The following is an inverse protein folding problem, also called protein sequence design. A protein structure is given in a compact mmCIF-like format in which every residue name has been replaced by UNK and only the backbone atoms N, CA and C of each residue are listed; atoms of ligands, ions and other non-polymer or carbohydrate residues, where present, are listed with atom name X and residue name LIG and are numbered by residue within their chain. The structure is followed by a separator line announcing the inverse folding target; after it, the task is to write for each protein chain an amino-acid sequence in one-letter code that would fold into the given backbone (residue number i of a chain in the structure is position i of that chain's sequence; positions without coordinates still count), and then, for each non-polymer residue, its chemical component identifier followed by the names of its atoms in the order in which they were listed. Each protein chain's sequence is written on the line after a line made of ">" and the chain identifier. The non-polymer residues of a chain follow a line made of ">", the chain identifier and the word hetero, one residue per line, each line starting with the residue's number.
data_IF_264442630081
#
_entry.id   IF_264442630081
#
_cell.length_a   1.000
_cell.length_b   1.000
_cell.length_c   1.000
_cell.angle_alpha   90.00
_cell.angle_beta   90.00
_cell.angle_gamma   90.00
#
_symmetry.space_group_name_H-M   'P 1'
#
loop_
_entity.id
_entity.type
_entity.pdbx_description
1 polymer ?
#
# COMPACT_ATOMS: atom_id res chain seq x y z
N UNK A 1 9.30 -26.19 -7.60
CA UNK A 1 8.67 -27.63 -8.41
C UNK A 1 7.71 -27.26 -9.45
N UNK A 2 6.37 -26.78 -9.12
CA UNK A 2 5.56 -26.55 -10.76
C UNK A 2 6.12 -26.17 -11.55
N UNK A 3 7.10 -24.66 -12.09
CA UNK A 3 7.76 -24.26 -12.65
C UNK A 3 8.86 -24.99 -13.44
N UNK A 4 9.37 -25.98 -12.91
CA UNK A 4 10.63 -26.91 -13.66
C UNK A 4 9.73 -27.63 -14.34
N UNK A 5 8.84 -28.25 -13.63
CA UNK A 5 7.50 -29.24 -14.76
C UNK A 5 7.23 -28.81 -16.03
N UNK A 6 7.20 -27.09 -16.23
CA UNK A 6 6.76 -26.69 -17.46
C UNK A 6 7.54 -26.25 -17.96
N UNK A 7 8.76 -26.19 -17.99
CA UNK A 7 10.03 -26.28 -19.09
C UNK A 7 10.75 -27.99 -19.30
N UNK A 8 9.65 -28.57 -18.86
CA UNK A 8 10.14 -29.77 -19.24
C UNK A 8 10.68 -30.22 -21.40
N UNK A 9 10.48 -29.41 -21.91
CA UNK A 9 11.42 -29.31 -23.11
C UNK A 9 12.72 -29.43 -23.00
N UNK A 10 13.29 -28.63 -22.36
CA UNK A 10 15.09 -28.75 -22.97
C UNK A 10 15.66 -29.53 -21.47
N UNK A 11 15.77 -30.57 -21.76
CA UNK A 11 16.88 -31.16 -20.48
C UNK A 11 17.76 -30.50 -19.51
N UNK A 12 18.60 -29.66 -20.17
CA UNK A 12 19.75 -29.02 -19.58
C UNK A 12 18.67 -27.72 -18.50
N UNK A 13 17.84 -26.68 -19.27
CA UNK A 13 16.90 -26.24 -18.40
C UNK A 13 16.56 -26.05 -17.18
N UNK A 14 16.04 -27.53 -17.82
CA UNK A 14 15.04 -28.45 -16.53
C UNK A 14 16.01 -29.14 -15.59
N UNK A 15 17.36 -29.53 -15.87
CA UNK A 15 18.21 -29.99 -14.95
C UNK A 15 18.58 -28.21 -13.55
N UNK A 16 18.66 -27.50 -14.21
CA UNK A 16 19.06 -26.74 -13.58
C UNK A 16 17.74 -25.86 -12.84
N UNK A 17 17.01 -25.84 -13.42
CA UNK A 17 15.36 -25.07 -12.75
C UNK A 17 15.13 -25.97 -11.27
N UNK A 18 15.30 -27.49 -11.80
CA UNK A 18 15.19 -28.52 -10.79
C UNK A 18 16.10 -28.55 -9.68
N UNK A 19 17.34 -28.76 -9.79
CA UNK A 19 18.34 -28.23 -8.86
C UNK A 19 18.15 -26.84 -7.75
N UNK A 20 18.24 -26.05 -8.52
CA UNK A 20 17.40 -24.67 -7.89
C UNK A 20 16.38 -24.65 -6.97
N UNK A 21 15.27 -25.52 -7.86
CA UNK A 21 14.06 -25.24 -6.83
C UNK A 21 14.67 -26.58 -5.49
N UNK A 22 15.50 -27.60 -5.72
CA UNK A 22 15.61 -28.23 -4.88
C UNK A 22 15.97 -27.63 -3.30
N UNK A 23 17.43 -27.11 -4.15
CA UNK A 23 17.83 -26.24 -3.19
C UNK A 23 17.38 -25.03 -2.06
N UNK A 24 16.28 -24.50 -2.71
CA UNK A 24 15.73 -23.40 -2.17
C UNK A 24 14.84 -24.31 -1.08
N UNK A 25 13.99 -25.66 -1.53
CA UNK A 25 13.33 -26.54 -0.76
C UNK A 25 14.35 -26.57 0.46
N UNK A 26 15.34 -27.64 0.24
CA UNK A 26 16.00 -27.47 1.77
C UNK A 26 16.80 -26.41 2.64
N UNK A 27 16.74 -25.09 1.77
CA UNK A 27 16.86 -24.31 2.34
C UNK A 27 15.79 -23.75 3.27
N UNK A 28 14.78 -23.52 2.90
CA UNK A 28 13.70 -23.76 3.80
C UNK A 28 13.36 -24.71 4.95
N UNK A 29 13.54 -26.25 4.69
CA UNK A 29 13.68 -26.88 5.72
C UNK A 29 14.45 -26.79 6.67
N UNK A 30 15.84 -26.72 6.30
CA UNK A 30 16.69 -26.32 7.12
C UNK A 30 16.55 -25.08 7.87
N UNK A 31 16.37 -24.00 7.65
CA UNK A 31 15.69 -22.90 7.97
C UNK A 31 14.57 -22.61 9.27
N UNK A 32 13.41 -23.66 9.07
CA UNK A 32 12.75 -24.09 9.96
C UNK A 32 13.26 -25.10 11.41
N UNK A 33 13.81 -26.20 11.17
CA UNK A 33 14.89 -26.86 11.89
C UNK A 33 15.54 -26.55 12.51
N UNK A 34 16.34 -25.28 12.56
CA UNK A 34 16.89 -24.43 12.99
C UNK A 34 16.80 -23.07 13.62
N UNK A 35 15.62 -22.61 13.17
CA UNK A 35 15.36 -21.46 13.53
C UNK A 35 13.98 -21.66 14.33
N UNK A 36 13.28 -22.92 14.55
CA UNK A 36 11.95 -23.01 15.14
C UNK A 36 12.37 -23.78 16.82
N UNK A 37 13.59 -24.11 16.93
CA UNK A 37 14.10 -24.77 18.30
C UNK A 37 14.87 -23.30 18.58
N UNK A 38 15.19 -22.52 18.07
CA UNK A 38 15.89 -21.41 18.58
C UNK A 38 14.33 -20.22 19.27
N UNK A 39 14.12 -20.55 17.97
CA UNK A 39 13.00 -19.09 18.82
C UNK A 39 12.03 -20.15 20.04
N UNK A 40 11.39 -21.32 19.96
CA UNK A 40 11.41 -21.87 21.56
C UNK A 40 12.19 -22.09 22.22
N UNK A 41 13.45 -21.80 22.30
CA UNK A 41 14.08 -21.82 23.53
C UNK A 41 14.29 -20.19 24.01
N UNK A 42 14.41 -19.23 22.94
CA UNK A 42 14.83 -17.51 23.15
C UNK A 42 13.72 -16.87 22.44
N UNK A 43 12.86 -17.06 22.02
CA UNK A 43 11.79 -15.98 21.73
C UNK A 43 12.61 -14.64 20.70
N UNK A 44 13.52 -15.31 20.47
CA UNK A 44 13.82 -13.95 19.48
C UNK A 44 13.48 -13.32 18.54
N UNK A 45 12.74 -14.15 17.13
CA UNK A 45 12.02 -13.78 16.33
C UNK A 45 10.92 -12.94 17.06
N UNK A 46 10.22 -13.20 18.10
CA UNK A 46 9.60 -12.84 18.55
C UNK A 46 9.32 -11.02 19.15
N UNK A 47 10.77 -11.25 19.85
CA UNK A 47 10.62 -9.84 20.14
C UNK A 47 11.38 -9.31 19.09
N UNK A 48 12.42 -9.61 18.34
CA UNK A 48 12.77 -8.59 17.05
C UNK A 48 11.55 -8.27 16.15
N UNK A 49 10.69 -9.09 15.75
CA UNK A 49 9.52 -8.63 14.99
C UNK A 49 8.35 -7.51 16.05
N UNK A 50 8.71 -7.90 17.60
CA UNK A 50 7.69 -6.95 18.47
C UNK A 50 8.34 -5.42 18.06
N UNK A 51 9.67 -5.36 18.17
CA UNK A 51 10.45 -4.01 18.09
C UNK A 51 10.26 -3.39 16.70
N UNK A 52 10.34 -4.31 15.68
CA UNK A 52 10.37 -3.47 14.68
C UNK A 52 8.82 -3.34 14.49
N UNK A 53 7.63 -4.06 14.88
CA UNK A 53 5.96 -3.35 14.58
C UNK A 53 5.87 -2.40 15.57
N UNK A 54 6.55 -2.07 16.48
CA UNK A 54 6.16 -1.31 17.66
C UNK A 54 7.02 0.23 17.18
N UNK A 55 7.60 0.22 16.53
CA UNK A 55 8.85 1.45 15.34
C UNK A 55 8.24 1.64 14.09
N UNK A 56 7.39 0.84 13.82
CA UNK A 56 6.67 1.47 12.66
C UNK A 56 5.05 1.68 13.03
N UNK A 57 4.51 1.81 14.43
CA UNK A 57 3.52 2.43 14.78
C UNK A 57 1.99 1.87 14.64
N UNK A 58 2.38 0.30 13.85
CA UNK A 58 1.41 -0.71 13.32
C UNK A 58 0.37 -0.48 14.32
N UNK A 59 -0.76 -0.34 14.15
CA UNK A 59 -2.14 -0.53 14.88
C UNK A 59 -2.65 -1.71 14.95
N UNK A 60 -2.69 -2.44 16.02
CA UNK A 60 -3.30 -4.04 15.71
C UNK A 60 -4.64 -4.21 16.61
N UNK A 61 -5.52 -4.52 15.09
CA UNK A 61 -6.77 -4.55 15.26
C UNK A 61 -7.36 -4.73 14.29
N UNK A 62 -8.65 -5.10 14.15
CA UNK A 62 -9.80 -5.68 12.98
C UNK A 62 -9.88 -4.28 11.84
N UNK A 63 -9.38 -3.08 12.06
CA UNK A 63 -9.54 -1.89 11.27
C UNK A 63 -7.86 -1.80 11.09
N UNK A 64 -6.95 -2.64 11.10
CA UNK A 64 -5.56 -2.17 11.09
C UNK A 64 -5.06 -1.88 10.25
N UNK A 65 -4.69 -0.96 9.32
CA UNK A 65 -4.04 -0.96 8.04
C UNK A 65 -2.92 -2.13 7.71
N UNK A 66 -2.72 -2.75 6.61
CA UNK A 66 -1.42 -3.35 6.25
C UNK A 66 -0.23 -2.64 6.39
N UNK A 67 0.67 -3.19 6.87
CA UNK A 67 2.14 -2.90 7.04
C UNK A 67 2.57 -1.94 5.76
N UNK A 68 2.37 -2.64 4.47
CA UNK A 68 2.83 -1.36 3.38
C UNK A 68 1.42 -0.63 3.07
N UNK A 69 0.36 -0.44 3.73
CA UNK A 69 -0.24 1.11 4.06
C UNK A 69 -0.20 1.78 4.65
N UNK A 70 0.76 1.56 5.88
CA UNK A 70 1.44 2.53 6.69
C UNK A 70 2.32 3.23 5.91
N UNK A 71 3.26 2.70 5.20
CA UNK A 71 4.33 2.83 4.61
C UNK A 71 3.72 3.89 2.67
N UNK A 72 3.00 3.65 2.43
CA UNK A 72 2.45 3.80 1.47
C UNK A 72 1.29 5.21 1.47
N UNK A 73 0.58 4.82 2.14
CA UNK A 73 -0.77 6.27 2.90
C UNK A 73 0.09 7.71 2.73
N UNK A 74 1.02 7.85 3.23
CA UNK A 74 1.51 9.23 3.52
C UNK A 74 2.19 9.28 1.98
N UNK A 75 2.49 8.86 0.82
CA UNK A 75 2.74 8.96 -0.44
C UNK A 75 1.69 9.32 -1.22
N UNK A 76 0.64 8.46 -1.09
CA UNK A 76 -0.56 8.16 -1.49
C UNK A 76 -1.16 9.92 -1.35
N UNK A 77 -1.39 10.11 0.18
CA UNK A 77 -2.03 11.29 0.38
C UNK A 77 -1.31 13.02 -0.24
N UNK A 78 0.24 12.53 -0.67
CA UNK A 78 0.40 13.73 -1.17
C UNK A 78 0.19 13.40 -3.01
N UNK A 79 0.05 12.26 -3.71
CA UNK A 79 0.07 12.22 -5.01
C UNK A 79 -1.70 12.29 -5.27
N UNK A 80 -2.54 11.61 -4.41
CA UNK A 80 -4.02 11.62 -4.41
C UNK A 80 -4.84 11.62 -3.64
N UNK A 81 -5.80 12.46 -3.27
CA UNK A 81 -7.15 11.84 -2.26
C UNK A 81 -8.58 11.69 -3.23
N UNK A 82 -8.71 10.02 -2.45
CA UNK A 82 -10.15 10.25 -2.85
C UNK A 82 -11.41 10.10 -1.80
N UNK A 83 -12.27 10.87 -2.45
CA UNK A 83 -13.52 10.87 -1.94
C UNK A 83 -14.45 9.13 -1.08
N UNK A 84 -13.98 9.05 -0.28
CA UNK A 84 -14.73 7.50 0.58
C UNK A 84 -16.21 8.05 0.37
N UNK A 85 -16.65 8.87 0.23
CA UNK A 85 -18.42 8.87 0.66
C UNK A 85 -18.97 8.82 -0.79
N UNK A 86 -18.05 9.50 -1.74
CA UNK A 86 -18.30 9.00 -3.15
C UNK A 86 -18.35 7.81 -3.53
N UNK A 87 -17.59 7.05 -3.47
CA UNK A 87 -16.80 5.73 -3.66
C UNK A 87 -18.41 4.84 -2.78
N UNK A 88 -18.61 5.33 -2.00
CA UNK A 88 -19.31 4.36 -0.99
C UNK A 88 -20.66 4.44 -1.65
N UNK A 89 -21.40 5.54 -1.97
CA UNK A 89 -22.45 5.97 -2.54
C UNK A 89 -22.66 5.46 -4.26
N UNK A 90 -21.67 5.30 -4.69
CA UNK A 90 -21.61 4.71 -6.30
C UNK A 90 -22.17 3.22 -6.13
N UNK A 91 -20.96 2.73 -5.00
CA UNK A 91 -21.25 0.87 -4.60
C UNK A 91 -22.57 0.43 -4.16
N UNK A 92 -22.95 1.70 -3.77
CA UNK A 92 -24.36 1.22 -3.38
C UNK A 92 -25.89 1.38 -4.49
N UNK A 93 -24.89 2.15 -5.41
CA UNK A 93 -26.11 2.36 -6.59
C UNK A 93 -26.98 3.92 -6.95
N UNK A 94 -26.44 4.39 -6.03
CA UNK A 94 -27.34 6.05 -5.35
C UNK A 94 -26.63 6.79 -7.36
N UNK A 95 -27.97 7.09 -8.05
CA UNK A 95 -27.62 8.05 -9.26
C UNK A 95 -27.55 9.20 -9.17
N UNK A 96 -27.60 9.75 -7.39
CA UNK A 96 -27.01 11.30 -7.84
C UNK A 96 -25.07 11.43 -7.43
N UNK A 97 -24.95 9.99 -7.15
CA UNK A 97 -22.95 9.89 -6.82
C UNK A 97 -22.55 9.96 -8.16
N UNK A 98 -23.23 9.76 -9.62
CA UNK A 98 -22.40 9.66 -10.62
C UNK A 98 -22.01 10.74 -11.32
N UNK A 99 -22.38 11.70 -11.13
CA UNK A 99 -21.78 13.13 -11.26
C UNK A 99 -21.11 13.72 -10.28
N UNK A 100 -20.36 13.24 -9.25
CA UNK A 100 -19.87 14.10 -8.50
C UNK A 100 -18.15 13.32 -9.07
N UNK A 101 -17.47 14.51 -8.42
CA UNK A 101 -16.02 14.13 -8.71
C UNK A 101 -14.89 12.96 -8.04
N UNK A 102 -14.37 12.30 -7.71
CA UNK A 102 -13.65 11.26 -7.22
C UNK A 102 -12.87 11.59 -5.97
N UNK A 103 -12.24 12.73 -6.70
CA UNK A 103 -11.02 13.60 -6.29
C UNK A 103 -11.49 13.96 -5.15
N UNK A 104 -10.92 14.10 -3.81
CA UNK A 104 -11.37 15.09 -2.94
C UNK A 104 -10.33 16.79 -2.97
N UNK A 105 -11.12 17.38 -3.56
CA UNK A 105 -10.70 18.90 -3.62
C UNK A 105 -10.64 19.61 -1.88
N UNK A 106 -11.24 19.39 -1.47
CA UNK A 106 -11.67 19.78 0.46
C UNK A 106 -11.68 19.17 1.16
N UNK A 107 -10.72 19.37 2.16
CA UNK A 107 -10.34 18.33 3.16
C UNK A 107 -10.99 18.81 4.62
N UNK A 108 -10.95 20.17 4.61
CA UNK A 108 -11.98 20.43 6.14
C UNK A 108 -13.14 21.45 5.12
N UNK A 109 -14.70 20.76 5.45
CA UNK A 109 -15.93 20.69 5.72
C UNK A 109 -15.94 20.99 7.15
N UNK A 110 -17.30 22.04 7.16
CA UNK A 110 -18.38 21.99 8.40
C UNK A 110 -19.55 22.11 7.93
N UNK A 111 -20.35 21.15 8.33
CA UNK A 111 -21.55 21.50 8.12
C UNK A 111 -22.41 22.31 9.02
N UNK A 112 -22.29 23.75 8.70
CA UNK A 112 -23.39 24.82 9.36
C UNK A 112 -24.67 24.41 9.45
N UNK A 113 -25.82 24.23 10.26
CA UNK A 113 -27.04 24.84 10.05
C UNK A 113 -27.27 25.94 9.80
N UNK A 114 -27.79 26.14 8.54
CA UNK A 114 -28.44 27.80 7.89
C UNK A 114 -29.95 27.96 8.09
N UNK A 115 -30.56 28.78 8.84
CA UNK A 115 -32.04 28.92 8.59
C UNK A 115 -31.85 29.47 7.07
N UNK A 116 -33.00 28.59 6.63
CA UNK A 116 -32.95 29.01 4.73
C UNK A 116 -34.38 28.86 4.79
N UNK A 117 -35.05 29.87 3.91
CA UNK A 117 -36.49 29.86 3.12
C UNK A 117 -36.43 29.18 2.04
N UNK A 118 -37.76 28.14 2.42
CA UNK A 118 -37.81 26.92 1.66
C UNK A 118 -39.47 27.01 1.39
N UNK A 119 -39.63 26.72 0.59
CA UNK A 119 -40.59 26.78 -0.62
C UNK A 119 -41.68 25.69 -0.43
N UNK A 120 -43.29 25.30 -0.14
CA UNK A 120 -43.67 24.40 0.53
C UNK A 120 -44.64 24.19 -0.08
N UNK A 121 -45.27 23.10 -0.69
CA UNK A 121 -46.73 23.17 -1.48
C UNK A 121 -47.85 23.20 -0.63
N UNK A 122 -47.63 22.90 0.47
CA UNK A 122 -48.93 23.26 1.48
C UNK A 122 -48.41 23.76 2.45
N UNK A 123 -49.73 24.49 3.43
CA UNK A 123 -49.49 25.17 4.79
C UNK A 123 -49.12 24.10 6.09
N UNK A 124 -49.94 23.09 5.82
CA UNK A 124 -49.61 21.64 6.87
C UNK A 124 -48.37 21.52 6.85
N UNK A 125 -47.03 21.27 5.84
CA UNK A 125 -46.35 21.35 5.89
C UNK A 125 -45.17 21.96 6.45
N UNK A 126 -45.54 23.04 7.13
CA UNK A 126 -44.67 23.98 8.07
C UNK A 126 -44.62 23.73 9.42
N UNK A 127 -43.50 24.10 9.69
CA UNK A 127 -42.90 23.52 11.36
C UNK A 127 -43.72 24.01 12.18
N UNK A 128 -44.13 25.24 12.44
CA UNK A 128 -45.32 25.76 13.21
C UNK A 128 -45.86 26.89 12.13
N UNK A 129 -47.28 27.36 12.77
CA UNK A 129 -47.87 28.39 11.77
C UNK A 129 -47.53 30.09 12.41
N UNK A 130 -46.85 29.92 13.03
CA UNK A 130 -46.17 31.31 13.36
C UNK A 130 -45.10 31.76 12.25
N UNK A 131 -44.35 31.16 11.60
CA UNK A 131 -43.83 30.98 10.40
C UNK A 131 -43.24 30.54 8.83
N UNK A 132 -44.61 31.01 8.71
CA UNK A 132 -45.58 30.59 7.49
C UNK A 132 -46.11 31.20 6.88
N UNK A 133 -45.50 31.79 6.11
CA UNK A 133 -45.43 33.35 4.57
C UNK A 133 -45.98 32.71 3.50
N UNK A 134 -47.33 32.84 3.65
CA UNK A 134 -48.03 32.99 2.01
C UNK A 134 -47.63 34.17 1.09
N UNK A 135 -46.69 33.84 -0.34
CA UNK A 135 -46.15 34.88 -1.17
C UNK A 135 -46.79 34.10 -2.52
N UNK A 136 -47.99 34.50 -2.74
CA UNK A 136 -49.00 34.21 -3.59
C UNK A 136 -49.61 32.61 -3.73
N UNK A 137 -49.05 31.96 -4.76
CA UNK A 137 -49.68 30.32 -4.61
C UNK A 137 -48.63 29.36 -4.04
N UNK A 138 -47.61 29.88 -3.64
CA UNK A 138 -46.34 29.22 -2.30
C UNK A 138 -45.86 29.66 -0.87
N UNK A 139 -46.21 28.80 -0.07
CA UNK A 139 -46.02 29.09 0.89
C UNK A 139 -44.53 28.73 1.56
N UNK A 140 -43.99 29.79 2.13
CA UNK A 140 -42.64 29.91 2.55
C UNK A 140 -42.44 29.38 4.36
N UNK A 141 -41.84 28.52 4.83
CA UNK A 141 -41.45 27.97 5.90
C UNK A 141 -39.51 28.43 5.94
N UNK A 142 -39.38 28.59 7.31
CA UNK A 142 -38.11 28.67 8.00
C UNK A 142 -37.92 27.00 7.95
N UNK A 143 -36.40 26.42 7.73
CA UNK A 143 -36.29 24.85 7.92
C UNK A 143 -34.50 25.01 8.13
N UNK A 144 -34.10 24.19 9.30
CA UNK A 144 -32.35 24.45 9.16
C UNK A 144 -32.23 23.34 8.31
N UNK A 145 -31.61 23.76 7.13
CA UNK A 145 -30.54 23.11 6.17
C UNK A 145 -29.08 22.76 6.41
N UNK A 146 -28.70 21.56 6.75
CA UNK A 146 -27.44 21.32 6.84
C UNK A 146 -26.42 21.90 5.64
N UNK A 147 -25.97 22.95 5.36
CA UNK A 147 -24.92 23.84 4.19
C UNK A 147 -23.16 23.23 4.55
N UNK A 148 -22.95 22.77 3.57
CA UNK A 148 -21.34 22.07 3.97
C UNK A 148 -20.30 23.88 3.61
N UNK A 149 -19.69 23.87 4.24
CA UNK A 149 -18.44 25.41 3.97
C UNK A 149 -17.41 24.40 3.83
N UNK A 150 -16.61 25.06 2.47
CA UNK A 150 -15.65 24.58 2.62
C UNK A 150 -14.68 25.39 3.11
N UNK A 151 -13.70 25.11 3.98
CA UNK A 151 -12.73 25.54 4.53
C UNK A 151 -11.23 25.73 3.99
N UNK A 152 -10.93 24.62 3.69
CA UNK A 152 -9.69 24.29 3.09
C UNK A 152 -9.17 23.18 2.31
N UNK A 153 -8.55 23.48 1.03
CA UNK A 153 -8.31 22.23 0.22
C UNK A 153 -7.28 21.70 0.52
N UNK A 154 -7.38 20.41 -0.21
CA UNK A 154 -6.25 19.38 0.36
C UNK A 154 -5.30 19.50 -0.30
N UNK A 155 -3.86 18.77 0.00
CA UNK A 155 -2.36 18.88 -0.09
C UNK A 155 -2.40 17.93 -0.76
N UNK A 156 -2.56 17.63 -2.09
CA UNK A 156 -2.12 16.53 -3.20
C UNK A 156 -1.77 17.25 -4.81
N UNK A 157 -0.94 16.88 -5.38
CA UNK A 157 -0.34 17.13 -6.88
C UNK A 157 -2.02 17.47 -7.63
N UNK A 158 -2.85 16.68 -7.45
CA UNK A 158 -3.75 17.10 -8.28
C UNK A 158 -5.24 17.99 -7.75
N UNK A 159 -4.77 18.80 -6.67
CA UNK A 159 -5.87 19.74 -6.31
C UNK A 159 -6.26 20.87 -6.84
N UNK A 160 -5.79 21.10 -8.00
CA UNK A 160 -6.18 22.27 -8.43
C UNK A 160 -5.99 21.93 -10.25
N UNK A 161 -5.93 20.56 -10.90
CA UNK A 161 -6.06 20.22 -11.84
C UNK A 161 -7.80 20.46 -12.17
N UNK A 162 -7.67 20.98 -13.42
CA UNK A 162 -8.57 21.55 -14.52
C UNK A 162 -8.86 20.27 -15.63
N UNK A 163 -8.77 19.07 -15.08
CA UNK A 163 -8.46 18.11 -15.63
C UNK A 163 -10.02 16.59 -15.36
N UNK A 164 -10.14 15.93 -16.05
CA UNK A 164 -11.61 15.40 -15.80
C UNK A 164 -10.73 14.06 -14.92
N UNK A 165 -11.48 13.50 -14.11
CA UNK A 165 -11.40 12.07 -13.44
C UNK A 165 -10.72 11.17 -13.94
N UNK A 166 -11.35 11.18 -14.95
CA UNK A 166 -10.66 9.70 -16.02
C UNK A 166 -9.10 10.30 -16.47
N UNK A 167 -8.96 11.74 -17.13
CA UNK A 167 -7.69 12.27 -17.38
C UNK A 167 -6.47 11.60 -16.22
N UNK A 168 -6.80 12.17 -15.08
CA UNK A 168 -5.70 11.85 -13.70
C UNK A 168 -5.79 10.20 -13.83
N UNK A 169 -6.68 9.43 -13.55
CA UNK A 169 -6.65 8.18 -13.55
C UNK A 169 -5.10 7.53 -14.78
N UNK A 170 -5.42 7.38 -16.03
CA UNK A 170 -4.85 7.58 -16.64
C UNK A 170 -3.38 8.18 -16.70
N UNK A 171 -2.68 9.51 -16.37
CA UNK A 171 -1.78 10.10 -15.68
C UNK A 171 -1.09 8.58 -15.08
N UNK A 172 -1.78 8.63 -14.12
CA UNK A 172 -1.25 7.81 -12.73
C UNK A 172 -1.05 6.32 -13.14
N UNK A 173 -1.83 5.81 -13.72
CA UNK A 173 -1.64 3.93 -14.40
C UNK A 173 -0.45 4.61 -15.41
N UNK A 174 -0.15 5.49 -16.31
CA UNK A 174 1.23 5.80 -17.44
C UNK A 174 2.28 6.02 -16.30
N UNK A 175 2.34 6.74 -15.47
CA UNK A 175 3.25 7.01 -14.34
C UNK A 175 3.64 5.85 -13.35
N UNK A 176 2.53 5.05 -12.83
CA UNK A 176 3.04 4.24 -11.95
C UNK A 176 3.78 2.53 -12.74
N UNK A 177 3.09 2.47 -13.93
CA UNK A 177 4.12 1.63 -15.26
C UNK A 177 5.23 1.80 -15.24
N UNK A 178 5.34 3.67 -15.64
CA UNK A 178 6.77 3.81 -16.03
C UNK A 178 7.92 3.06 -14.83
N UNK A 179 7.56 3.50 -13.33
CA UNK A 179 7.79 3.04 -11.93
C UNK A 179 8.40 1.92 -11.70
N UNK A 180 7.38 1.09 -12.36
CA UNK A 180 6.96 -0.27 -11.88
C UNK A 180 8.35 -1.05 -13.13
N UNK A 181 7.95 -0.36 -14.22
CA UNK A 181 9.12 -0.96 -15.52
C UNK A 181 10.48 -0.62 -14.99
N UNK A 182 10.76 0.64 -14.56
CA UNK A 182 11.66 1.11 -14.20
C UNK A 182 12.90 0.18 -13.04
N UNK A 183 11.90 -0.06 -11.79
CA UNK A 183 11.92 -0.61 -10.88
C UNK A 183 12.27 -1.92 -11.06
N UNK A 184 12.00 -2.98 -11.86
CA UNK A 184 12.00 -4.31 -12.16
C UNK A 184 13.44 -4.49 -13.58
N UNK A 185 13.79 -2.99 -14.04
CA UNK A 185 14.98 -3.21 -14.77
C UNK A 185 16.19 -2.91 -13.73
N UNK A 186 16.08 -1.88 -12.92
CA UNK A 186 17.01 -1.66 -11.80
C UNK A 186 17.44 -3.20 -10.65
N UNK A 187 16.71 -3.42 -10.75
CA UNK A 187 16.69 -4.95 -9.34
C UNK A 187 17.09 -5.69 -10.49
N UNK A 188 17.30 -6.32 -11.91
CA UNK A 188 17.78 -7.29 -12.82
C UNK A 188 19.43 -6.73 -12.84
N UNK A 189 19.71 -5.19 -13.28
CA UNK A 189 20.68 -4.39 -13.11
C UNK A 189 21.27 -4.64 -11.85
N UNK A 190 20.66 -4.87 -10.52
CA UNK A 190 21.36 -4.61 -9.26
C UNK A 190 21.96 -6.21 -9.22
N UNK A 191 21.37 -7.02 -9.29
CA UNK A 191 21.13 -8.67 -9.54
C UNK A 191 23.06 -9.10 -10.19
N UNK A 192 22.36 -8.43 -11.57
CA UNK A 192 23.26 -8.77 -12.56
C UNK A 192 25.10 -8.17 -12.30
N UNK A 193 24.60 -7.02 -11.61
CA UNK A 193 25.91 -5.85 -10.78
C UNK A 193 26.61 -7.30 -9.80
N UNK A 194 26.18 -7.30 -8.39
CA UNK A 194 26.15 -8.14 -7.36
C UNK A 194 26.82 -9.58 -7.83
N UNK A 195 26.41 -10.36 -8.84
CA UNK A 195 27.02 -11.43 -9.52
C UNK A 195 28.28 -11.48 -10.29
N UNK A 196 28.59 -10.30 -10.83
CA UNK A 196 29.89 -10.16 -11.17
C UNK A 196 30.73 -8.71 -10.77
N UNK A 197 30.31 -8.39 -9.74
CA UNK A 197 31.00 -7.26 -8.77
C UNK A 197 32.10 -7.48 -8.25
N UNK A 198 32.67 -6.63 -7.36
CA UNK A 198 33.28 -6.90 -6.22
C UNK A 198 32.78 -7.56 -5.34
N UNK A 199 31.87 -7.93 -5.11
CA UNK A 199 30.76 -8.71 -4.12
C UNK A 199 31.63 -10.51 -4.80
N UNK A 200 31.34 -10.80 -5.97
CA UNK A 200 31.48 -11.91 -6.40
C UNK A 200 33.16 -12.28 -6.38
N UNK A 201 33.84 -11.02 -5.87
CA UNK A 201 35.27 -11.47 -6.10
C UNK A 201 35.31 -11.66 -4.39
N UNK A 202 35.43 -11.25 -3.65
CA UNK A 202 34.78 -11.07 -2.20
C UNK A 202 34.47 -12.73 -1.89
N UNK A 203 33.44 -13.10 -2.48
CA UNK A 203 32.92 -14.39 -2.33
C UNK A 203 33.90 -15.75 -2.54
N UNK A 204 34.28 -15.41 -4.22
CA UNK A 204 35.36 -16.09 -4.33
C UNK A 204 36.54 -16.34 -3.41
N UNK A 205 37.02 -15.46 -3.27
CA UNK A 205 38.13 -15.17 -1.88
C UNK A 205 38.10 -16.11 -1.22
N UNK A 206 36.49 -15.77 -0.03
CA UNK A 206 36.37 -16.52 1.26
C UNK A 206 36.02 -17.91 1.07
N UNK A 207 35.82 -18.38 -0.48
CA UNK A 207 35.09 -19.78 -0.47
C UNK A 207 36.78 -20.22 -0.94
N UNK A 208 37.45 -19.61 -1.18
CA UNK A 208 38.73 -20.81 -1.61
C UNK A 208 39.82 -20.42 -0.74
N UNK A 209 39.37 -19.19 0.50
CA UNK A 209 40.43 -19.93 1.55
C UNK A 209 40.06 -20.44 2.84
N UNK A 210 40.93 -21.70 2.12
CA UNK A 210 40.13 -23.25 3.18
C UNK A 210 41.72 -22.78 4.40
N UNK A 211 41.19 -22.62 5.40
CA UNK A 211 42.02 -22.67 6.51
C UNK A 211 42.97 -23.95 6.74
N UNK A 212 44.19 -24.19 7.01
CA UNK A 212 45.00 -25.81 6.75
C UNK A 212 44.44 -26.16 8.62
N UNK A 213 44.64 -27.55 8.34
CA UNK A 213 43.83 -28.09 9.29
C UNK A 213 45.26 -27.23 11.04
N UNK A 214 44.96 -27.14 11.93
CA UNK A 214 43.00 -27.92 12.45
C UNK A 214 42.08 -26.92 12.74
N UNK A 215 42.10 -25.52 12.33
CA UNK A 215 40.69 -24.58 12.14
C UNK A 215 39.86 -24.65 10.66
N UNK A 216 39.90 -25.82 10.27
CA UNK A 216 39.00 -25.85 8.96
C UNK A 216 37.75 -25.62 8.87
N UNK A 217 37.17 -26.01 10.49
CA UNK A 217 35.78 -26.00 10.66
C UNK A 217 35.32 -24.59 10.75
N UNK A 218 35.46 -23.64 11.51
CA UNK A 218 35.65 -22.37 11.36
C UNK A 218 35.51 -21.53 10.26
N UNK A 219 35.68 -22.27 8.88
CA UNK A 219 35.97 -20.87 7.34
C UNK A 219 34.10 -21.45 6.99
N UNK A 220 33.13 -21.97 7.60
CA UNK A 220 32.28 -22.65 7.34
C UNK A 220 30.90 -21.14 7.76
N UNK A 221 31.48 -21.41 9.12
CA UNK A 221 31.24 -20.00 10.42
C UNK A 221 31.54 -18.56 9.51
N UNK A 222 32.75 -18.49 9.52
CA UNK A 222 33.37 -17.07 9.02
C UNK A 222 32.49 -16.87 7.40
N UNK A 223 32.40 -17.65 6.43
CA UNK A 223 31.80 -17.61 5.61
C UNK A 223 30.10 -17.17 5.45
N UNK A 224 29.42 -18.20 6.23
CA UNK A 224 28.19 -17.10 6.73
C UNK A 224 27.95 -15.73 7.86
N UNK A 225 29.20 -15.61 8.53
CA UNK A 225 29.19 -14.44 8.93
C UNK A 225 29.29 -13.18 8.13
N UNK A 226 30.17 -13.35 7.43
CA UNK A 226 30.59 -12.53 6.08
C UNK A 226 29.22 -12.65 5.01
N UNK A 227 28.65 -13.56 4.72
CA UNK A 227 27.41 -13.25 4.13
C UNK A 227 25.73 -12.68 4.69
N UNK A 228 26.23 -13.45 6.14
CA UNK A 228 25.07 -12.21 6.55
C UNK A 228 25.25 -10.61 6.23
N UNK A 229 26.48 -10.26 6.72
CA UNK A 229 26.93 -8.96 6.72
C UNK A 229 26.57 -8.32 5.45
N UNK A 230 26.66 -9.11 3.97
CA UNK A 230 27.05 -8.04 2.75
C UNK A 230 25.47 -8.14 2.32
#
# INVERSE_FOLDING_TARGET
>A
TIVALMQSGDRTEFRRAFAGATVHDFFNWLSVIILLPIEAASGYLYYLTEIIVKSFDIQSGEDAPDMLKVITNPLTKLIVQLDKSVINDIATGNPAAANRSLIKEWCKTTNEMVEKNVTVPNSLDCTSPEFCRIDGNNTLTLKNISETIYIQKCHHLFVNASISDLGIGLILLAGSLIILCSCLIFIVKLLNSMLKGQVAAVIKKIINTDFKYPFGWVTGYIAILVGAGM
#
